data_IF_311249830951
#
_entry.id   IF_311249830951
#
_cell.length_a   1.000
_cell.length_b   1.000
_cell.length_c   1.000
_cell.angle_alpha   90.00
_cell.angle_beta   90.00
_cell.angle_gamma   90.00
#
_symmetry.space_group_name_H-M   'P 1'
#
loop_
_entity.id
_entity.type
_entity.pdbx_description
1 polymer ?
#
# COMPACT_ATOMS: atom_id res chain seq x y z
N UNK A 1 10.52 13.78 -12.80
CA UNK A 1 9.29 13.15 -12.32
C UNK A 1 9.17 13.56 -10.54
N UNK A 2 10.49 13.12 -10.52
CA UNK A 2 10.70 13.09 -8.39
C UNK A 2 11.20 14.15 -7.87
N UNK A 3 11.28 15.24 -8.42
CA UNK A 3 12.26 16.52 -8.15
C UNK A 3 11.47 17.40 -7.87
N UNK A 4 10.00 17.49 -7.39
CA UNK A 4 8.65 18.19 -7.32
C UNK A 4 8.53 18.08 -5.96
N UNK A 5 9.00 19.05 -4.72
CA UNK A 5 9.27 19.80 -3.35
C UNK A 5 7.34 18.72 -3.50
N UNK A 6 6.61 19.88 -3.98
CA UNK A 6 5.33 19.74 -3.47
C UNK A 6 4.43 18.23 -3.52
N UNK A 7 4.99 17.51 -4.81
CA UNK A 7 4.42 16.02 -4.81
C UNK A 7 5.52 15.60 -3.34
N UNK A 8 6.38 15.19 -2.72
CA UNK A 8 7.15 15.16 -2.02
C UNK A 8 6.01 14.95 -0.71
N UNK A 9 5.38 16.11 -0.42
CA UNK A 9 4.73 16.04 0.50
C UNK A 9 3.09 15.30 0.54
N UNK A 10 2.86 15.50 -0.19
CA UNK A 10 1.45 14.41 -0.73
C UNK A 10 1.62 12.93 -0.18
N UNK A 11 2.97 12.58 -1.09
CA UNK A 11 3.49 10.92 -0.95
C UNK A 11 3.87 10.33 -0.02
N UNK A 12 4.70 11.76 1.04
CA UNK A 12 4.86 11.19 2.65
C UNK A 12 3.84 10.98 3.42
N UNK A 13 1.88 11.70 3.12
CA UNK A 13 1.51 11.41 3.77
C UNK A 13 0.72 10.25 3.12
N UNK A 14 0.80 10.55 2.24
CA UNK A 14 -0.17 9.29 1.06
C UNK A 14 0.76 7.51 1.68
N UNK A 15 2.23 7.49 1.77
CA UNK A 15 2.95 6.10 2.66
C UNK A 15 2.68 6.09 3.61
N UNK A 16 2.90 6.95 4.67
CA UNK A 16 2.58 7.44 6.26
C UNK A 16 1.01 6.58 6.86
N UNK A 17 0.13 7.25 6.33
CA UNK A 17 -1.47 6.23 6.40
C UNK A 17 -1.92 5.07 5.59
N UNK A 18 -1.08 5.02 4.50
CA UNK A 18 -0.86 3.27 4.15
C UNK A 18 -0.36 2.64 5.62
N UNK A 19 0.59 2.93 6.12
CA UNK A 19 1.55 2.39 7.07
C UNK A 19 0.68 2.16 8.29
N UNK A 20 0.28 3.48 8.53
CA UNK A 20 -0.68 3.74 9.97
C UNK A 20 -2.06 2.50 9.62
N UNK A 21 -2.22 2.50 8.73
CA UNK A 21 -3.20 1.26 8.60
C UNK A 21 -3.70 0.00 8.58
N UNK A 22 -2.39 -0.30 8.59
CA UNK A 22 -1.73 -1.69 9.07
C UNK A 22 -2.06 -1.91 10.45
N UNK A 23 -1.56 -0.60 10.94
CA UNK A 23 -1.00 -0.93 12.40
C UNK A 23 -2.86 -0.88 13.19
N UNK A 24 -2.95 -1.86 14.82
CA UNK A 24 -4.12 -2.13 15.86
C UNK A 24 -4.22 -0.61 16.16
N UNK A 25 -3.19 -0.15 16.31
CA UNK A 25 -3.18 1.24 17.35
C UNK A 25 -2.26 2.58 15.96
N UNK A 26 -2.90 3.15 16.08
CA UNK A 26 -1.96 4.60 15.59
C UNK A 26 -0.62 5.15 16.38
N UNK A 27 0.41 5.10 15.76
CA UNK A 27 1.68 5.21 16.24
C UNK A 27 1.25 7.10 16.54
N UNK A 28 1.80 7.53 17.06
CA UNK A 28 2.51 8.88 17.37
C UNK A 28 3.19 9.46 16.53
N UNK A 29 3.22 10.70 15.99
CA UNK A 29 3.50 11.01 14.43
C UNK A 29 5.51 11.19 14.34
N UNK A 30 5.66 11.45 16.09
CA UNK A 30 7.21 11.16 16.23
C UNK A 30 7.79 9.57 16.48
N UNK A 31 6.92 8.42 16.24
CA UNK A 31 7.35 7.46 16.31
C UNK A 31 7.53 6.80 14.67
N UNK A 32 6.89 7.40 13.68
CA UNK A 32 6.86 6.91 12.71
C UNK A 32 7.54 7.84 11.61
N UNK A 33 8.75 7.22 11.06
CA UNK A 33 8.79 8.09 9.75
C UNK A 33 9.26 7.64 8.11
N UNK A 34 8.34 8.07 6.90
CA UNK A 34 8.40 7.27 5.63
C UNK A 34 8.86 8.38 5.10
N UNK A 35 10.49 7.66 5.05
CA UNK A 35 11.44 9.02 3.67
C UNK A 35 10.49 8.65 2.30
N UNK A 36 10.88 10.42 1.62
CA UNK A 36 10.67 10.38 0.41
C UNK A 36 11.65 9.17 -0.01
N UNK A 37 11.23 8.45 -1.66
CA UNK A 37 11.61 7.93 -2.46
C UNK A 37 12.85 8.81 -3.58
N UNK A 38 13.85 8.59 -3.69
CA UNK A 38 14.86 9.44 -4.60
C UNK A 38 14.80 8.27 -5.72
N UNK A 39 15.11 8.91 -6.69
CA UNK A 39 16.03 7.69 -8.11
C UNK A 39 17.67 8.07 -8.39
N UNK A 40 17.77 6.48 -8.05
CA UNK A 40 19.09 6.26 -8.65
C UNK A 40 19.26 5.51 -9.82
N UNK A 41 20.14 6.49 -10.76
CA UNK A 41 20.21 6.53 -11.68
C UNK A 41 20.52 4.80 -12.47
N UNK A 42 21.74 4.18 -11.36
CA UNK A 42 22.04 3.07 -11.90
C UNK A 42 21.38 1.88 -11.69
N UNK A 43 20.03 1.94 -10.74
CA UNK A 43 18.71 1.15 -10.16
C UNK A 43 18.11 0.96 -11.41
N UNK A 44 18.18 1.71 -11.98
CA UNK A 44 16.63 1.54 -13.18
C UNK A 44 15.64 1.53 -12.92
N UNK A 45 14.92 0.22 -12.94
CA UNK A 45 13.31 -0.26 -12.54
C UNK A 45 13.61 -0.75 -11.42
N UNK A 46 14.35 -1.35 -10.57
CA UNK A 46 14.66 -1.72 -9.55
C UNK A 46 14.79 -0.99 -8.30
N UNK A 47 13.47 -1.74 -7.22
CA UNK A 47 13.34 -0.49 -6.36
C UNK A 47 13.87 -1.05 -5.07
N UNK A 48 14.64 -0.22 -4.30
CA UNK A 48 14.81 -0.83 -2.93
C UNK A 48 14.29 -0.11 -1.75
N UNK A 49 13.87 -0.72 -0.51
CA UNK A 49 12.93 -0.01 0.75
C UNK A 49 13.85 -0.65 1.84
N UNK A 50 14.54 0.00 2.66
CA UNK A 50 14.64 -0.53 3.93
C UNK A 50 13.59 -0.02 4.80
N UNK A 51 13.49 -0.56 5.90
CA UNK A 51 12.68 -0.37 6.80
C UNK A 51 13.21 -1.01 8.19
N UNK A 52 13.13 0.01 9.41
CA UNK A 52 13.12 -0.42 10.66
C UNK A 52 12.32 -0.43 11.34
N UNK A 53 12.01 -1.33 12.25
CA UNK A 53 11.22 -1.70 13.37
C UNK A 53 11.68 -1.69 14.41
N UNK A 54 11.50 -1.23 15.39
CA UNK A 54 11.67 -1.27 17.14
C UNK A 54 10.74 -1.68 17.56
N UNK A 55 10.70 -2.50 18.60
CA UNK A 55 9.66 -2.64 19.68
C UNK A 55 9.44 -3.59 20.85
N UNK A 56 8.76 -4.45 21.22
CA UNK A 56 8.81 -5.04 22.91
C UNK A 56 8.32 -6.17 22.68
N UNK A 57 9.57 -7.72 22.70
CA UNK A 57 8.95 -9.16 23.56
C UNK A 57 8.34 -9.42 24.69
N UNK A 58 8.04 -10.20 24.89
CA UNK A 58 7.73 -10.83 26.43
C UNK A 58 8.63 -10.68 27.28
N UNK A 59 8.14 -9.92 28.87
CA UNK A 59 9.02 -9.14 29.72
C UNK A 59 9.57 -8.14 29.09
N UNK A 60 8.77 -7.16 28.69
CA UNK A 60 9.27 -5.78 28.00
C UNK A 60 11.12 -5.68 27.57
N UNK A 61 11.44 -7.30 27.03
CA UNK A 61 12.63 -7.26 26.34
C UNK A 61 12.12 -6.24 24.61
N UNK A 62 13.40 -5.29 24.53
CA UNK A 62 13.22 -4.97 23.42
C UNK A 62 14.14 -5.51 22.37
N UNK A 63 13.77 -5.33 21.47
CA UNK A 63 14.48 -5.86 20.08
C UNK A 63 14.23 -4.84 18.80
N UNK A 64 14.98 -5.45 17.60
CA UNK A 64 15.03 -4.28 16.41
C UNK A 64 14.98 -5.93 15.08
N UNK A 65 14.68 -4.86 14.37
CA UNK A 65 13.99 -5.65 13.19
C UNK A 65 14.67 -4.93 11.83
N UNK A 66 15.47 -5.45 11.02
CA UNK A 66 15.67 -4.43 10.03
C UNK A 66 15.40 -5.24 8.17
N UNK A 67 14.61 -4.81 7.57
CA UNK A 67 13.90 -5.39 6.55
C UNK A 67 14.82 -4.39 5.34
N UNK A 68 15.54 -5.67 4.40
CA UNK A 68 15.60 -4.31 2.95
C UNK A 68 14.91 -5.64 1.91
N UNK A 69 14.15 -4.58 1.33
CA UNK A 69 13.57 -5.29 0.09
C UNK A 69 14.27 -4.77 -1.24
N UNK A 70 14.37 -5.43 -2.03
CA UNK A 70 14.42 -5.28 -3.70
C UNK A 70 13.84 -5.95 -4.48
N UNK A 71 13.31 -4.99 -5.40
CA UNK A 71 11.83 -5.74 -6.17
C UNK A 71 12.01 -4.76 -7.64
N UNK A 72 11.34 -5.51 -8.59
CA UNK A 72 11.00 -4.55 -10.14
C UNK A 72 9.92 -3.83 -9.40
N UNK A 73 9.68 -2.69 -9.73
CA UNK A 73 8.59 -1.97 -8.89
C UNK A 73 7.42 -2.20 -10.19
N UNK A 74 7.76 -1.63 -11.53
CA UNK A 74 7.40 -2.33 -12.67
C UNK A 74 5.92 -3.76 -12.83
N UNK A 75 7.06 -4.51 -12.65
CA UNK A 75 6.43 -5.89 -12.58
C UNK A 75 5.22 -6.04 -11.49
N UNK A 76 5.72 -5.36 -10.45
CA UNK A 76 4.83 -5.42 -9.20
C UNK A 76 3.29 -4.53 -9.20
N UNK A 77 3.42 -3.38 -10.26
CA UNK A 77 1.89 -2.29 -10.39
C UNK A 77 1.63 -3.23 -11.96
N UNK A 78 2.28 -3.90 -12.58
CA UNK A 78 1.68 -4.74 -13.81
C UNK A 78 0.27 -5.49 -13.42
N UNK A 79 0.60 -5.93 -12.41
CA UNK A 79 -0.76 -7.27 -11.37
C UNK A 79 -1.75 -6.63 -11.62
N UNK A 80 -1.51 -5.76 -10.70
CA UNK A 80 -2.65 -4.68 -9.54
C UNK A 80 -3.22 -4.31 -10.59
N UNK A 81 -2.58 -3.77 -11.51
CA UNK A 81 -3.30 -2.83 -12.74
C UNK A 81 -4.25 -4.31 -13.70
N UNK A 82 -3.50 -5.16 -13.95
CA UNK A 82 -4.01 -6.30 -14.51
C UNK A 82 -5.77 -6.92 -14.18
N UNK A 83 -5.65 -7.37 -12.79
CA UNK A 83 -6.58 -7.38 -11.74
C UNK A 83 -7.39 -6.08 -11.82
N UNK A 84 -7.14 -4.91 -11.47
CA UNK A 84 -8.76 -3.48 -11.60
C UNK A 84 -9.04 -3.78 -13.08
N UNK A 85 -8.42 -3.90 -14.00
CA UNK A 85 -9.28 -4.53 -15.62
C UNK A 85 -10.23 -5.51 -15.37
N UNK A 86 -9.63 -6.30 -14.54
CA UNK A 86 -10.59 -7.84 -14.57
C UNK A 86 -12.12 -7.10 -14.23
N UNK A 87 -11.74 -6.44 -12.79
CA UNK A 87 -12.59 -6.03 -11.83
C UNK A 87 -13.73 -5.27 -12.17
N UNK A 88 -13.28 -4.47 -13.20
CA UNK A 88 -14.01 -3.47 -13.69
C UNK A 88 -14.76 -4.14 -14.66
N UNK A 89 -14.29 -4.87 -15.49
CA UNK A 89 -14.91 -5.50 -16.57
C UNK A 89 -16.09 -6.63 -15.83
N UNK A 90 -15.78 -7.60 -14.39
CA UNK A 90 -16.95 -7.73 -13.98
C UNK A 90 -18.15 -7.03 -13.54
N UNK A 91 -17.67 -5.87 -12.95
CA UNK A 91 -18.58 -4.72 -12.31
C UNK A 91 -19.34 -4.36 -13.73
N UNK A 92 -18.98 -3.90 -14.49
CA UNK A 92 -19.84 -3.69 -16.39
C UNK A 92 -20.73 -4.97 -16.76
N UNK A 93 -20.45 -6.04 -16.32
CA UNK A 93 -21.07 -7.37 -17.09
C UNK A 93 -22.36 -7.19 -15.97
N UNK A 94 -22.29 -6.50 -14.90
CA UNK A 94 -23.10 -7.00 -13.67
C UNK A 94 -24.20 -5.51 -13.33
N UNK A 95 -23.48 -4.55 -14.46
CA UNK A 95 -24.45 -3.47 -14.44
C UNK A 95 -24.03 -2.55 -13.11
N UNK A 96 -23.21 -2.39 -12.58
CA UNK A 96 -22.54 -2.27 -11.34
C UNK A 96 -22.20 -1.00 -11.86
N UNK A 97 -22.26 0.39 -11.14
CA UNK A 97 -21.92 1.96 -11.66
C UNK A 97 -21.32 2.46 -9.84
N UNK A 98 -20.21 2.52 -10.57
CA UNK A 98 -19.85 3.61 -9.53
C UNK A 98 -18.45 3.27 -9.01
N UNK A 99 -18.06 3.52 -7.93
CA UNK A 99 -16.61 2.91 -7.18
C UNK A 99 -16.79 1.14 -6.64
N UNK A 100 -15.85 0.98 -7.44
CA UNK A 100 -16.20 -0.98 -6.81
C UNK A 100 -14.95 -0.59 -5.14
N UNK A 101 -15.65 -0.40 -3.70
CA UNK A 101 -15.32 -0.06 -3.25
C UNK A 101 -14.26 -0.81 -2.57
N UNK A 102 -14.63 -2.21 -2.53
CA UNK A 102 -13.30 -3.39 -1.79
C UNK A 102 -12.25 -3.58 -3.03
N UNK A 103 -12.71 -3.59 -4.36
CA UNK A 103 -11.41 -3.41 -5.52
C UNK A 103 -10.64 -2.21 -4.74
N UNK A 104 -11.26 -1.17 -4.70
CA UNK A 104 -10.32 0.17 -4.65
C UNK A 104 -9.65 -0.23 -3.48
N UNK A 105 -10.23 -0.54 -1.99
CA UNK A 105 -9.71 -0.87 -0.98
C UNK A 105 -8.36 -1.42 -1.38
N UNK A 106 -8.38 -2.84 -2.27
CA UNK A 106 -7.44 -4.00 -1.93
C UNK A 106 -6.22 -3.35 -2.69
N UNK A 107 -6.66 -2.82 -3.93
CA UNK A 107 -5.77 -2.23 -5.07
C UNK A 107 -4.90 -1.19 -5.25
N UNK A 108 -5.73 0.13 -4.64
CA UNK A 108 -5.07 1.35 -4.35
C UNK A 108 -4.53 1.89 -3.10
N UNK A 109 -3.80 2.75 -2.91
CA UNK A 109 -3.05 2.80 -2.16
C UNK A 109 -3.93 4.08 -0.65
N UNK A 110 -4.83 4.79 -1.90
CA UNK A 110 -5.72 5.84 -1.13
C UNK A 110 -6.98 5.35 -1.67
N UNK A 111 -7.90 4.57 -0.86
CA UNK A 111 -9.27 4.23 -1.71
C UNK A 111 -10.23 5.64 -0.44
N UNK A 112 -11.53 4.94 -1.37
CA UNK A 112 -12.24 5.93 -0.58
C UNK A 112 -12.85 5.89 1.19
N UNK A 113 -12.99 3.94 1.17
CA UNK A 113 -13.00 3.93 1.82
C UNK A 113 -11.75 2.91 2.84
N UNK A 114 -10.72 2.75 3.75
CA UNK A 114 -10.06 2.41 4.06
C UNK A 114 -9.93 1.38 5.08
N UNK A 115 -9.53 0.01 4.96
CA UNK A 115 -9.81 -1.34 4.99
C UNK A 115 -8.52 -1.82 5.16
N UNK A 116 -8.46 -2.78 6.27
CA UNK A 116 -6.92 -3.80 6.67
C UNK A 116 -6.92 -4.44 5.09
N UNK A 117 -5.68 -4.82 4.79
CA UNK A 117 -5.37 -5.60 3.49
C UNK A 117 -6.04 -6.87 3.45
N UNK A 118 -6.31 -8.15 4.88
CA UNK A 118 -6.91 -8.92 4.95
C UNK A 118 -8.43 -8.62 4.44
N UNK A 119 -8.86 -8.14 5.06
CA UNK A 119 -10.70 -7.26 4.79
C UNK A 119 -10.56 -7.23 3.17
N UNK A 120 -9.81 -6.30 2.90
CA UNK A 120 -10.75 -5.57 1.73
C UNK A 120 -10.00 -7.02 0.65
N UNK A 121 -8.69 -8.10 0.74
CA UNK A 121 -8.99 -9.03 -0.10
C UNK A 121 -10.28 -9.65 -0.10
N UNK A 122 -10.69 -10.44 1.32
CA UNK A 122 -11.89 -10.97 1.03
C UNK A 122 -13.22 -10.23 0.50
N UNK A 123 -13.29 -9.01 0.49
CA UNK A 123 -14.44 -8.46 0.54
C UNK A 123 -14.26 -8.12 -0.88
N UNK A 124 -13.11 -7.87 -1.35
CA UNK A 124 -12.92 -7.93 -3.05
C UNK A 124 -12.98 -9.97 -3.76
N UNK A 125 -12.60 -10.56 -3.18
CA UNK A 125 -13.05 -11.89 -3.27
C UNK A 125 -14.59 -12.49 -3.25
N UNK A 126 -15.24 -11.77 -2.60
CA UNK A 126 -16.65 -11.92 -2.15
C UNK A 126 -17.51 -11.06 -3.30
N UNK A 127 -16.81 -10.12 -3.63
CA UNK A 127 -16.99 -9.35 -5.10
C UNK A 127 -16.83 -9.97 -6.44
N UNK A 128 -16.24 -10.66 -6.50
CA UNK A 128 -15.64 -11.46 -8.05
C UNK A 128 -16.58 -12.88 -7.20
N UNK A 129 -16.99 -13.22 -6.58
CA UNK A 129 -17.63 -14.55 -6.47
C UNK A 129 -19.26 -14.30 -6.69
N UNK A 130 -19.86 -12.81 -6.56
CA UNK A 130 -21.05 -12.43 -6.69
C UNK A 130 -21.79 -12.44 -5.12
N UNK A 131 -20.98 -12.92 -4.25
CA UNK A 131 -21.71 -12.48 -2.88
C UNK A 131 -22.07 -11.09 -2.46
#
# INVERSE_FOLDING_TARGET
NMKEQDRLASKRISKTESVQSQLKERLADDQIYVGPSDFIPFLGNTKLMFMRIEGRQWANIPYNMEVRLEVDDKANSAGIVIDAIRLAKIALDRGVGGPIIPASAYLMKHPLEQMSDVQAKQDCEKFVEGK
#
